data_IF_837638018501
#
_entry.id   IF_837638018501
#
_cell.length_a   1.000
_cell.length_b   1.000
_cell.length_c   1.000
_cell.angle_alpha   90.00
_cell.angle_beta   90.00
_cell.angle_gamma   90.00
#
_symmetry.space_group_name_H-M   'P 1'
#
loop_
_entity.id
_entity.type
_entity.pdbx_description
1 polymer ?
#
# COMPACT_ATOMS: atom_id res chain seq x y z
N UNK A 1 22.68 -6.39 -0.41
CA UNK A 1 22.95 -4.98 0.19
C UNK A 1 22.11 -4.78 1.16
N UNK A 2 20.75 -4.33 1.30
CA UNK A 2 19.99 -3.76 2.26
C UNK A 2 19.96 -4.90 3.45
N UNK A 3 20.18 -5.86 3.22
CA UNK A 3 20.03 -7.08 4.23
C UNK A 3 21.46 -7.13 5.50
N UNK A 4 22.43 -6.67 4.55
CA UNK A 4 23.85 -6.74 4.57
C UNK A 4 24.47 -5.74 6.26
N UNK A 5 23.21 -4.42 5.37
CA UNK A 5 23.43 -3.28 6.21
C UNK A 5 22.51 -3.16 7.14
N UNK A 6 21.99 -3.54 7.20
CA UNK A 6 20.92 -3.76 8.30
C UNK A 6 21.26 -4.96 9.29
N UNK A 7 21.80 -5.92 8.56
CA UNK A 7 22.42 -6.77 10.25
C UNK A 7 23.94 -6.44 10.63
N UNK A 8 24.38 -5.53 9.58
CA UNK A 8 25.02 -4.75 10.29
C UNK A 8 25.04 -3.66 11.57
N UNK A 9 24.20 -2.55 10.86
CA UNK A 9 23.28 -1.72 12.24
C UNK A 9 23.00 -2.66 13.27
N UNK A 10 21.85 -3.69 13.21
CA UNK A 10 21.49 -4.45 13.82
C UNK A 10 23.02 -4.98 15.16
N UNK A 11 23.89 -5.62 14.46
CA UNK A 11 24.97 -5.80 15.56
C UNK A 11 25.56 -4.74 16.37
N UNK A 12 25.78 -3.49 15.36
CA UNK A 12 25.90 -2.30 16.16
C UNK A 12 25.20 -1.75 17.40
N UNK A 13 23.81 -1.79 16.73
CA UNK A 13 23.06 -1.31 17.95
C UNK A 13 23.18 -2.23 19.39
N UNK A 14 23.20 -3.99 18.88
CA UNK A 14 22.93 -4.50 19.97
C UNK A 14 24.47 -4.90 20.56
N UNK A 15 24.92 -4.63 20.26
CA UNK A 15 26.41 -3.97 20.84
C UNK A 15 26.50 -3.24 22.07
N UNK A 16 25.94 -2.49 21.67
CA UNK A 16 25.96 -0.64 22.62
C UNK A 16 24.71 -0.94 23.92
N UNK A 17 23.19 -1.80 23.17
CA UNK A 17 22.59 -2.09 24.49
C UNK A 17 22.84 -2.89 25.86
N UNK A 18 23.02 -2.10 26.68
CA UNK A 18 23.26 -2.49 27.87
C UNK A 18 22.30 -3.54 28.98
N UNK A 19 20.97 -3.44 27.70
CA UNK A 19 19.96 -4.49 28.93
C UNK A 19 19.40 -4.82 27.20
N UNK A 20 19.74 -5.97 26.43
CA UNK A 20 18.95 -6.62 25.53
C UNK A 20 17.79 -7.02 25.28
N UNK A 21 16.22 -6.52 25.01
CA UNK A 21 15.60 -7.47 25.03
C UNK A 21 14.86 -8.25 23.94
N UNK A 22 15.18 -7.90 22.71
CA UNK A 22 15.20 -8.35 21.78
C UNK A 22 17.04 -8.44 20.91
N UNK A 23 17.10 -9.75 20.27
CA UNK A 23 17.60 -10.29 19.78
C UNK A 23 18.70 -9.71 18.51
N UNK A 24 19.49 -9.93 17.95
CA UNK A 24 20.63 -8.92 16.69
C UNK A 24 19.35 -9.44 15.57
N UNK A 25 18.64 -10.51 15.21
CA UNK A 25 17.78 -10.53 14.17
C UNK A 25 16.57 -9.54 14.00
N UNK A 26 15.79 -9.48 15.48
CA UNK A 26 14.43 -8.83 15.40
C UNK A 26 15.19 -7.77 15.11
N UNK A 27 16.46 -7.15 15.74
CA UNK A 27 16.81 -5.53 15.34
C UNK A 27 17.10 -5.52 14.26
N UNK A 28 17.34 -6.34 13.56
CA UNK A 28 18.32 -6.33 11.93
C UNK A 28 17.13 -5.82 11.13
N UNK A 29 16.06 -7.34 11.24
CA UNK A 29 14.52 -7.36 10.32
C UNK A 29 13.92 -5.99 10.91
N UNK A 30 13.65 -4.92 11.95
CA UNK A 30 13.05 -4.05 12.35
C UNK A 30 14.03 -2.81 11.09
N UNK A 31 15.31 -2.67 11.51
CA UNK A 31 15.84 -1.73 10.57
C UNK A 31 15.90 -1.95 9.09
N UNK A 32 15.83 -3.49 8.63
CA UNK A 32 15.28 -3.38 7.39
C UNK A 32 13.87 -2.80 6.86
N UNK A 33 12.62 -3.32 7.73
CA UNK A 33 11.81 -3.10 7.37
C UNK A 33 11.49 -0.90 7.43
N UNK A 34 12.58 -0.34 8.04
CA UNK A 34 12.97 1.09 8.40
C UNK A 34 13.16 1.62 6.65
N UNK A 35 14.59 0.66 6.50
CA UNK A 35 15.18 1.12 5.08
C UNK A 35 14.34 0.82 3.69
N UNK A 36 13.33 0.03 3.67
CA UNK A 36 12.59 -0.44 3.15
C UNK A 36 11.83 0.72 3.28
N UNK A 37 10.53 0.90 4.26
CA UNK A 37 10.00 2.02 4.10
C UNK A 37 10.46 3.66 3.74
N UNK A 38 11.80 4.05 3.74
CA UNK A 38 12.61 5.24 3.37
C UNK A 38 12.94 5.10 2.08
N UNK A 39 12.70 4.11 1.38
CA UNK A 39 13.03 3.68 -0.11
C UNK A 39 12.13 3.72 -0.81
N UNK A 40 11.21 3.58 -0.10
CA UNK A 40 9.95 3.65 -0.83
C UNK A 40 9.02 4.93 -0.35
N UNK A 41 9.13 6.14 0.91
CA UNK A 41 8.99 7.31 1.17
C UNK A 41 9.88 7.85 -0.57
N UNK A 42 10.99 8.18 -0.53
CA UNK A 42 11.96 8.75 -1.82
C UNK A 42 11.42 8.53 -2.78
N UNK A 43 10.95 6.99 -3.10
CA UNK A 43 10.71 7.32 -4.56
C UNK A 43 8.75 7.91 -4.72
N UNK A 44 8.14 7.73 -3.78
CA UNK A 44 6.59 8.83 -3.62
C UNK A 44 7.02 10.15 -4.13
N UNK A 45 8.07 10.85 -3.09
CA UNK A 45 8.90 12.02 -2.84
C UNK A 45 9.14 12.39 -4.71
N UNK A 46 10.02 11.47 -5.55
CA UNK A 46 10.59 11.63 -6.64
C UNK A 46 9.69 11.66 -7.80
N UNK A 47 8.27 10.79 -7.86
CA UNK A 47 7.37 11.14 -8.30
C UNK A 47 5.96 12.27 -8.15
N UNK A 48 6.30 12.96 -6.94
CA UNK A 48 5.55 13.91 -6.91
C UNK A 48 6.48 15.09 -7.33
N UNK A 49 8.10 15.09 -7.72
CA UNK A 49 8.44 16.00 -8.21
C UNK A 49 8.30 16.11 -9.81
N UNK A 50 8.14 14.89 -10.21
CA UNK A 50 8.35 14.31 -11.79
C UNK A 50 7.03 14.65 -12.14
N UNK A 51 5.87 15.03 -11.16
CA UNK A 51 4.52 15.67 -11.35
C UNK A 51 4.35 16.87 -11.13
N UNK A 52 5.36 17.82 -10.45
CA UNK A 52 4.93 19.14 -9.97
C UNK A 52 3.84 19.40 -8.96
N UNK A 53 3.94 17.70 -8.40
CA UNK A 53 2.51 18.16 -7.34
C UNK A 53 2.79 16.47 -6.24
N UNK A 54 3.59 17.06 -4.94
CA UNK A 54 4.03 16.17 -4.04
C UNK A 54 2.87 15.63 -3.16
N UNK A 55 1.79 16.55 -3.05
CA UNK A 55 0.83 15.82 -2.44
C UNK A 55 -0.01 14.83 -2.44
N UNK A 56 -0.29 14.68 -4.18
CA UNK A 56 -1.35 13.56 -4.66
C UNK A 56 0.08 12.15 -4.97
N UNK A 57 0.88 12.16 -4.83
CA UNK A 57 1.62 10.63 -4.77
C UNK A 57 1.92 10.51 -3.43
N UNK A 58 2.01 11.09 -2.16
CA UNK A 58 1.92 11.12 -1.07
C UNK A 58 0.31 10.45 -0.54
N UNK A 59 -0.80 11.13 -1.03
CA UNK A 59 -1.90 10.71 -0.49
C UNK A 59 -2.32 9.39 -1.27
N UNK A 60 -1.99 9.09 -2.76
CA UNK A 60 -2.24 7.97 -3.25
C UNK A 60 -1.22 6.70 -2.27
N UNK A 61 -0.23 7.19 -1.85
CA UNK A 61 0.81 5.93 -1.43
C UNK A 61 0.23 5.71 0.48
N UNK A 62 -0.28 6.89 1.02
CA UNK A 62 -0.88 6.75 1.79
C UNK A 62 -2.25 5.71 1.54
N UNK A 63 -3.56 5.53 0.86
CA UNK A 63 -4.27 5.40 0.95
C UNK A 63 -4.08 3.68 -0.11
N UNK A 64 -2.90 3.70 -0.71
CA UNK A 64 -2.37 2.38 -1.20
C UNK A 64 -2.14 1.90 0.11
N UNK A 65 -1.65 2.21 0.93
CA UNK A 65 -0.40 1.61 1.86
C UNK A 65 -1.45 1.35 3.16
N UNK A 66 -2.75 2.04 3.41
CA UNK A 66 -3.48 1.56 4.62
C UNK A 66 -4.39 0.46 4.27
N UNK A 67 -4.80 0.35 2.82
CA UNK A 67 -5.52 -0.34 2.51
C UNK A 67 -4.81 -1.92 2.46
N UNK A 68 -3.40 -1.61 2.04
CA UNK A 68 -2.74 -2.78 2.11
C UNK A 68 -2.34 -3.43 3.60
N UNK A 69 -1.52 -2.45 4.24
CA UNK A 69 -1.93 -3.01 5.64
C UNK A 69 -2.83 -4.20 5.83
N UNK A 70 -4.18 -4.08 5.76
CA UNK A 70 -5.35 -4.53 5.95
C UNK A 70 -5.70 -5.56 5.16
N UNK A 71 -5.58 -5.11 3.89
CA UNK A 71 -5.92 -6.41 3.02
C UNK A 71 -4.84 -6.98 2.33
N UNK A 72 -4.00 -7.05 2.66
CA UNK A 72 -3.04 -8.21 2.44
C UNK A 72 -2.50 -6.96 0.71
N UNK A 73 -2.18 -8.82 -0.04
CA UNK A 73 -1.72 -8.05 -1.67
C UNK A 73 -0.54 -8.76 -2.18
N UNK A 74 -0.20 -8.69 -3.78
CA UNK A 74 0.85 -9.04 -4.15
C UNK A 74 2.12 -9.04 -3.60
N UNK A 75 2.81 -9.43 -3.18
CA UNK A 75 4.10 -9.47 -2.65
C UNK A 75 4.88 -10.55 -3.49
N UNK A 76 5.52 -9.25 -4.41
CA UNK A 76 6.43 -9.83 -5.24
C UNK A 76 7.90 -10.67 -4.88
N UNK A 77 8.39 -11.54 -5.40
CA UNK A 77 9.74 -12.94 -4.66
C UNK A 77 11.24 -11.38 -4.55
N UNK A 78 10.53 -10.38 -5.35
CA UNK A 78 12.05 -9.38 -4.65
C UNK A 78 11.45 -7.93 -3.91
N UNK A 79 11.86 -7.16 -3.15
CA UNK A 79 11.66 -5.78 -2.77
C UNK A 79 11.83 -5.06 -3.88
N UNK A 80 12.50 -4.86 -5.06
CA UNK A 80 12.69 -4.25 -5.86
C UNK A 80 11.34 -4.40 -7.25
N UNK A 81 11.16 -5.71 -7.29
CA UNK A 81 9.98 -5.74 -8.20
C UNK A 81 9.06 -4.96 -7.23
N UNK A 82 8.61 -5.31 -6.16
CA UNK A 82 7.22 -4.88 -5.51
C UNK A 82 7.61 -3.01 -5.38
N UNK A 83 8.22 -2.79 -5.35
CA UNK A 83 8.85 -1.31 -5.12
C UNK A 83 8.67 -0.78 -6.86
N UNK A 84 9.13 -1.16 -8.23
CA UNK A 84 8.43 -0.84 -9.05
C UNK A 84 7.13 -1.11 -9.10
N UNK A 85 6.35 -2.21 -8.98
CA UNK A 85 5.09 -2.06 -9.48
C UNK A 85 4.23 -0.95 -8.29
N UNK A 86 4.67 -1.16 -6.67
CA UNK A 86 3.62 -0.16 -5.60
C UNK A 86 4.37 1.20 -6.68
N UNK A 87 5.21 1.45 -7.39
CA UNK A 87 5.47 2.76 -7.92
C UNK A 87 4.58 2.94 -8.75
N UNK A 88 4.64 2.29 -9.93
CA UNK A 88 4.23 2.35 -10.98
C UNK A 88 2.40 2.58 -10.63
N UNK A 89 1.83 1.50 -9.72
CA UNK A 89 0.58 2.25 -9.59
C UNK A 89 0.08 3.58 -8.59
N UNK A 90 1.14 3.98 -8.08
CA UNK A 90 0.99 4.99 -7.07
C UNK A 90 1.14 6.13 -8.29
N UNK A 91 2.00 6.37 -9.37
CA UNK A 91 2.46 6.80 -10.49
C UNK A 91 0.84 6.82 -11.52
N UNK A 92 0.19 5.86 -11.68
CA UNK A 92 -1.19 5.87 -12.34
C UNK A 92 -2.11 5.73 -12.06
N UNK A 93 -2.51 6.24 -10.89
CA UNK A 93 -3.25 6.12 -10.04
C UNK A 93 -3.52 8.20 -9.79
N UNK A 94 -2.42 8.76 -9.60
CA UNK A 94 -2.71 10.48 -9.76
C UNK A 94 -2.49 10.85 -11.01
N UNK A 95 -1.91 10.34 -12.38
CA UNK A 95 -1.93 10.53 -13.63
C UNK A 95 -3.43 10.48 -13.91
N UNK A 96 -4.06 9.10 -13.61
CA UNK A 96 -5.52 9.17 -14.36
C UNK A 96 -6.57 9.85 -13.38
N UNK A 97 -6.00 10.56 -12.68
CA UNK A 97 -6.93 11.35 -11.40
C UNK A 97 -6.91 12.86 -12.24
N UNK A 98 -5.77 12.82 -12.81
CA UNK A 98 -5.49 14.69 -13.45
C UNK A 98 -6.16 14.49 -14.55
N UNK A 99 -6.10 13.18 -15.48
CA UNK A 99 -6.45 13.30 -16.80
C UNK A 99 -8.17 13.12 -16.56
N UNK A 100 -8.30 12.56 -15.80
CA UNK A 100 -10.07 12.64 -15.50
C UNK A 100 -10.48 13.27 -15.32
N UNK A 101 -10.11 14.28 -14.57
CA UNK A 101 -10.32 15.73 -14.06
C UNK A 101 -10.78 16.83 -14.80
N UNK A 102 -9.34 16.85 -15.72
CA UNK A 102 -9.54 18.09 -16.89
C UNK A 102 -10.42 17.44 -17.96
N UNK A 103 -11.23 16.11 -18.24
CA UNK A 103 -11.92 15.30 -19.20
C UNK A 103 -13.30 15.29 -19.24
N UNK A 104 -13.52 14.91 -17.94
CA UNK A 104 -14.60 14.59 -17.52
C UNK A 104 -15.73 16.09 -16.79
N UNK A 105 -17.20 15.04 -17.02
CA UNK A 105 -18.22 16.17 -16.16
C UNK A 105 -18.13 15.92 -14.90
N UNK A 106 -18.64 16.82 -13.90
CA UNK A 106 -18.80 16.27 -12.77
C UNK A 106 -19.48 14.96 -11.88
N UNK A 107 -20.43 14.96 -12.90
CA UNK A 107 -21.76 13.54 -12.53
C UNK A 107 -20.78 12.23 -13.08
N UNK A 108 -20.03 12.64 -14.39
CA UNK A 108 -18.85 11.32 -14.09
C UNK A 108 -18.09 11.49 -13.50
N UNK A 109 -17.63 11.83 -12.69
CA UNK A 109 -16.77 11.75 -11.82
C UNK A 109 -16.70 11.37 -10.57
N UNK A 110 -18.25 11.18 -10.11
CA UNK A 110 -18.94 10.46 -9.41
C UNK A 110 -19.10 9.54 -9.11
N UNK A 111 -19.82 9.43 -10.46
CA UNK A 111 -19.67 7.97 -10.97
C UNK A 111 -19.16 7.08 -11.07
N UNK A 112 -17.21 7.23 -11.79
CA UNK A 112 -15.95 6.79 -11.25
C UNK A 112 -15.75 6.67 -10.08
N UNK A 113 -16.43 7.30 -9.08
CA UNK A 113 -15.91 7.27 -7.53
C UNK A 113 -16.58 6.02 -6.89
N UNK A 114 -18.38 5.80 -7.50
CA UNK A 114 -18.72 4.91 -6.95
C UNK A 114 -18.33 3.40 -7.59
N UNK A 115 -18.14 3.65 -8.75
CA UNK A 115 -17.60 1.99 -9.97
C UNK A 115 -16.18 1.47 -9.22
N UNK A 116 -15.13 2.94 -8.84
CA UNK A 116 -14.12 2.23 -7.81
C UNK A 116 -14.21 1.62 -6.88
N UNK A 117 -14.83 1.97 -6.02
CA UNK A 117 -15.61 2.11 -5.12
C UNK A 117 -15.96 0.49 -4.50
N UNK A 118 -16.85 0.06 -5.52
CA UNK A 118 -17.30 -1.08 -5.89
C UNK A 118 -16.58 -1.89 -6.06
N UNK A 119 -15.58 -2.12 -7.48
CA UNK A 119 -14.61 -2.72 -7.78
C UNK A 119 -13.82 -2.90 -6.59
N UNK A 120 -13.48 -1.88 -5.79
CA UNK A 120 -12.27 -2.12 -4.39
C UNK A 120 -13.07 -2.91 -3.37
N UNK A 121 -14.45 -3.04 -3.01
CA UNK A 121 -15.01 -3.37 -2.09
C UNK A 121 -15.37 -4.62 -2.42
N UNK A 122 -16.11 -5.33 -3.83
CA UNK A 122 -15.99 -6.59 -4.03
C UNK A 122 -14.44 -7.53 -4.78
N UNK A 123 -13.39 -7.04 -4.94
CA UNK A 123 -12.36 -7.16 -4.90
C UNK A 123 -11.92 -7.77 -3.01
N UNK A 124 -12.14 -7.01 -2.43
CA UNK A 124 -11.82 -7.30 -1.21
C UNK A 124 -12.57 -8.28 -0.50
N UNK A 125 -14.22 -8.11 -0.78
CA UNK A 125 -14.68 -9.07 -0.21
C UNK A 125 -14.97 -10.27 -1.02
N UNK A 126 -14.32 -10.56 -1.74
CA UNK A 126 -13.70 -12.01 -3.15
C UNK A 126 -12.60 -12.61 -2.75
N UNK A 127 -11.16 -11.74 -2.67
CA UNK A 127 -10.48 -12.17 -2.72
C UNK A 127 -9.35 -12.14 -1.35
N UNK A 128 -9.86 -10.93 -0.55
CA UNK A 128 -9.37 -10.55 0.75
C UNK A 128 -9.14 -11.44 2.06
N UNK A 129 -8.89 -10.89 3.08
CA UNK A 129 -7.32 -10.57 3.24
C UNK A 129 -6.47 -11.36 2.92
N UNK A 130 -5.09 -11.51 1.96
CA UNK A 130 -4.14 -12.09 1.66
C UNK A 130 -2.92 -11.95 2.44
N UNK A 131 -2.92 -11.99 3.93
CA UNK A 131 -1.66 -11.77 4.84
C UNK A 131 -1.25 -13.17 4.89
N UNK A 132 -0.26 -12.99 5.06
CA UNK A 132 0.88 -14.28 5.44
C UNK A 132 1.09 -14.60 6.72
N UNK A 133 1.01 -16.32 6.65
CA UNK A 133 0.71 -16.99 8.03
C UNK A 133 1.88 -16.29 9.54
N UNK A 134 2.82 -15.91 8.94
CA UNK A 134 4.41 -15.25 10.28
C UNK A 134 3.22 -14.11 11.31
N UNK A 135 2.23 -13.86 10.47
CA UNK A 135 1.19 -12.80 11.62
C UNK A 135 -0.17 -13.71 12.04
N UNK A 136 0.14 -15.26 12.07
CA UNK A 136 -0.99 -15.87 12.27
C UNK A 136 -0.38 -16.41 13.21
N UNK A 137 -1.45 -15.52 14.58
CA UNK A 137 -1.69 -16.15 15.93
C UNK A 137 -3.12 -15.67 16.04
N UNK A 138 -3.91 -16.54 15.79
CA UNK A 138 -5.89 -16.69 16.43
C UNK A 138 -6.17 -15.53 15.56
N UNK A 139 -7.28 -16.18 14.56
CA UNK A 139 -8.55 -16.01 14.43
C UNK A 139 -9.28 -14.80 14.04
N UNK A 140 -8.30 -13.69 13.67
CA UNK A 140 -8.77 -12.51 13.68
C UNK A 140 -8.73 -11.60 11.77
N UNK A 141 -8.68 -12.71 11.32
CA UNK A 141 -9.18 -12.57 9.77
C UNK A 141 -10.31 -12.20 9.36
N UNK A 142 -11.19 -12.34 10.08
CA UNK A 142 -12.70 -11.22 9.92
C UNK A 142 -12.81 -10.26 9.74
N UNK A 143 -11.55 -9.70 11.38
CA UNK A 143 -10.84 -8.47 11.72
C UNK A 143 -10.48 -7.46 10.39
N UNK A 144 -9.44 -7.82 9.79
CA UNK A 144 -8.88 -7.69 8.90
C UNK A 144 -9.48 -7.67 7.63
N UNK A 145 -10.54 -8.26 7.11
CA UNK A 145 -11.34 -7.66 6.23
C UNK A 145 -12.66 -6.69 6.67
N UNK A 146 -12.93 -7.05 7.83
CA UNK A 146 -14.02 -6.15 8.48
C UNK A 146 -13.45 -4.53 8.80
N UNK A 147 -11.48 -4.15 8.72
CA UNK A 147 -11.14 -3.14 8.98
C UNK A 147 -10.53 -2.82 7.52
N UNK A 148 -10.24 -3.61 6.28
CA UNK A 148 -10.23 -3.04 5.00
C UNK A 148 -11.46 -2.43 4.47
N UNK A 149 -12.42 -3.24 4.61
CA UNK A 149 -13.63 -2.67 4.07
C UNK A 149 -14.26 -1.38 5.04
N UNK A 150 -13.77 -1.15 6.14
CA UNK A 150 -13.76 0.28 6.97
C UNK A 150 -13.41 1.32 6.33
N UNK A 151 -11.96 1.19 5.55
CA UNK A 151 -11.42 1.98 5.22
C UNK A 151 -11.81 2.31 3.94
N UNK A 152 -12.40 0.98 3.06
CA UNK A 152 -12.73 1.32 1.72
C UNK A 152 -13.73 2.39 1.98
N UNK A 153 -14.87 1.93 2.78
CA UNK A 153 -15.88 2.89 3.14
C UNK A 153 -15.92 4.41 3.29
N UNK A 154 -15.07 4.68 4.06
CA UNK A 154 -14.40 5.89 4.58
C UNK A 154 -14.07 6.56 3.63
N UNK A 155 -13.18 6.26 3.22
CA UNK A 155 -12.22 6.76 1.88
C UNK A 155 -13.57 6.85 0.54
N UNK A 156 -14.24 6.48 0.60
CA UNK A 156 -15.28 6.86 -0.34
C UNK A 156 -16.34 7.80 0.14
N UNK A 157 -16.38 7.83 1.21
CA UNK A 157 -17.79 8.85 1.85
C UNK A 157 -16.78 10.51 1.86
N UNK A 158 -15.11 10.06 1.66
CA UNK A 158 -14.18 11.17 2.08
C UNK A 158 -14.43 11.92 0.63
N UNK A 159 -14.09 10.80 -0.17
CA UNK A 159 -14.43 11.20 -1.80
C UNK A 159 -15.13 11.68 -2.89
N UNK A 160 -16.62 11.45 -2.22
CA UNK A 160 -17.57 12.13 -2.41
C UNK A 160 -18.07 13.37 -1.64
N UNK A 161 -17.99 13.42 -0.18
CA UNK A 161 -18.31 14.99 0.43
C UNK A 161 -17.11 15.84 -0.50
N UNK A 162 -15.47 15.16 -0.29
CA UNK A 162 -14.99 16.80 -1.23
C UNK A 162 -14.72 16.84 -2.28
N UNK A 163 -15.01 15.62 -3.65
CA UNK A 163 -15.06 15.70 -4.61
C UNK A 163 -15.23 16.89 -5.23
N UNK A 164 -16.16 17.90 -4.93
CA UNK A 164 -16.60 19.53 -5.58
C UNK A 164 -15.43 20.31 -5.11
N UNK A 165 -14.68 20.16 -4.11
CA UNK A 165 -13.76 20.74 -4.07
C UNK A 165 -12.55 20.52 -3.97
N UNK A 166 -11.77 19.11 -4.53
CA UNK A 166 -10.75 18.97 -4.66
C UNK A 166 -10.91 17.15 -5.47
N UNK A 167 -11.16 17.68 -6.63
CA UNK A 167 -11.80 16.31 -7.21
C UNK A 167 -10.63 15.40 -7.77
N UNK A 168 -9.27 15.84 -8.23
CA UNK A 168 -7.66 15.16 -7.98
C UNK A 168 -7.62 14.61 -7.03
N UNK A 169 -8.03 14.91 -5.83
CA UNK A 169 -7.76 14.61 -4.37
C UNK A 169 -8.48 13.54 -4.08
N UNK A 170 -9.73 13.27 -4.52
CA UNK A 170 -10.62 12.58 -4.64
C UNK A 170 -10.71 11.06 -5.41
N UNK A 171 -10.18 11.33 -6.30
CA UNK A 171 -10.00 10.57 -7.39
C UNK A 171 -8.93 9.67 -7.26
N UNK A 172 -7.70 10.46 -7.03
CA UNK A 172 -6.41 9.59 -6.64
C UNK A 172 -6.23 9.02 -5.58
N UNK A 173 -7.59 8.90 -4.60
CA UNK A 173 -7.78 8.65 -3.61
C UNK A 173 -8.27 6.60 -3.86
N UNK A 174 -9.48 7.13 -5.12
CA UNK A 174 -9.85 5.99 -5.24
C UNK A 174 -9.62 4.89 -6.39
N UNK A 175 -8.82 5.86 -7.32
CA UNK A 175 -7.47 4.99 -8.01
C UNK A 175 -6.69 4.26 -7.08
N UNK A 176 -6.09 4.67 -6.61
CA UNK A 176 -5.08 4.03 -5.20
C UNK A 176 -5.92 3.08 -4.38
N UNK A 177 -6.92 3.24 -3.93
CA UNK A 177 -7.31 1.93 -3.45
C UNK A 177 -7.99 1.02 -4.55
N UNK A 178 -8.84 1.35 -5.83
CA UNK A 178 -8.80 0.72 -6.43
C UNK A 178 -7.54 -0.34 -6.89
N UNK A 179 -6.82 -0.07 -7.60
CA UNK A 179 -5.28 -0.45 -8.12
C UNK A 179 -4.76 -1.17 -6.98
N UNK A 180 -4.47 -1.07 -6.20
CA UNK A 180 -4.25 -1.27 -4.93
C UNK A 180 -5.24 -3.16 -4.58
N UNK A 181 -6.70 -3.24 -5.05
CA UNK A 181 -6.76 -3.98 -4.65
C UNK A 181 -7.19 -4.96 -5.82
N UNK A 182 -6.84 -4.90 -6.73
CA UNK A 182 -6.56 -5.76 -8.41
C UNK A 182 -4.76 -6.24 -8.12
N UNK A 183 -4.25 -5.84 -6.70
CA UNK A 183 -3.29 -6.61 -6.44
C UNK A 183 -3.60 -8.09 -5.80
N UNK A 184 -4.95 -8.23 -5.12
CA UNK A 184 -5.36 -9.56 -4.72
C UNK A 184 -5.48 -9.99 -5.38
N UNK A 185 -5.64 -9.80 -7.23
CA UNK A 185 -6.38 -11.14 -8.46
C UNK A 185 -5.39 -11.83 -8.22
N UNK A 186 -4.44 -11.70 -8.29
CA UNK A 186 -3.04 -12.83 -8.54
C UNK A 186 -2.80 -13.66 -7.38
N UNK A 187 -2.86 -14.98 -7.89
CA UNK A 187 -2.78 -16.07 -6.93
C UNK A 187 -1.36 -16.65 -7.16
N UNK A 188 -0.62 -15.85 -6.38
CA UNK A 188 0.88 -16.49 -6.73
C UNK A 188 1.29 -16.83 -5.04
N UNK A 189 0.17 -17.20 -4.32
CA UNK A 189 0.47 -18.23 -2.97
C UNK A 189 0.70 -19.33 -2.68
N UNK A 190 0.75 -20.10 -3.68
CA UNK A 190 1.51 -21.57 -4.39
C UNK A 190 3.69 -21.06 -3.92
N UNK A 191 3.83 -20.10 -3.98
CA UNK A 191 5.64 -20.37 -3.91
C UNK A 191 6.03 -19.70 -2.27
N UNK A 192 5.03 -19.29 -1.90
CA UNK A 192 5.74 -18.99 -0.04
C UNK A 192 6.07 -20.23 0.83
N UNK A 193 5.41 -21.28 0.48
CA UNK A 193 5.70 -22.06 1.10
C UNK A 193 7.12 -22.93 0.66
N UNK A 194 7.33 -22.57 -0.47
CA UNK A 194 8.71 -23.35 -0.92
C UNK A 194 10.27 -21.82 0.36
N UNK A 195 9.98 -21.19 -0.04
CA UNK A 195 11.08 -20.17 0.74
C UNK A 195 10.89 -20.45 2.25
N UNK A 196 10.80 -21.33 2.99
CA UNK A 196 10.62 -21.44 4.45
C UNK A 196 11.56 -23.27 4.50
N UNK A 197 11.77 -23.83 3.41
CA UNK A 197 12.86 -24.81 3.85
C UNK A 197 14.32 -24.41 3.58
#
# INVERSE_FOLDING_TARGET
MITNFSSFLGKWIWARNLNPQYGVQSISYGIEILIRGLIKLIVILAIGLLLDNIFLPLLAGVSFGLLRVFSGGYHAKTFTKCLLISSFIIYSSVILSIVMTENLSSLMGYIVIVAASLLTFTLIARFGPKITKRVYIIDNRSIFKKRALLIVIFGTILSLCFFSIYPNVSLTIQFAMAFQSLSLINNNQNRTQEEIK
#
